data_IF_446462914359
#
_entry.id   IF_446462914359
#
_cell.length_a   1.000
_cell.length_b   1.000
_cell.length_c   1.000
_cell.angle_alpha   90.00
_cell.angle_beta   90.00
_cell.angle_gamma   90.00
#
_symmetry.space_group_name_H-M   'P 1'
#
loop_
_entity.id
_entity.type
_entity.pdbx_description
1 polymer ?
#
# COMPACT_ATOMS: atom_id res chain seq x y z
N UNK A 1 27.18 -5.11 -17.55
CA UNK A 1 26.38 -5.07 -16.96
C UNK A 1 25.17 -4.34 -17.68
N UNK A 2 23.89 -5.14 -18.17
CA UNK A 2 22.77 -3.97 -18.64
C UNK A 2 21.98 -3.26 -17.54
N UNK A 3 22.11 -2.24 -17.42
CA UNK A 3 20.78 -2.20 -16.27
C UNK A 3 19.54 -2.49 -16.15
N UNK A 4 18.74 -3.32 -17.27
CA UNK A 4 18.16 -4.29 -17.13
C UNK A 4 18.33 -5.45 -16.72
N UNK A 5 19.34 -5.97 -15.80
CA UNK A 5 19.62 -7.47 -15.51
C UNK A 5 18.47 -7.55 -14.00
N UNK A 6 18.37 -6.86 -13.10
CA UNK A 6 17.81 -6.77 -12.09
C UNK A 6 16.48 -6.39 -11.68
N UNK A 7 15.86 -6.36 -13.04
CA UNK A 7 14.08 -5.60 -13.05
C UNK A 7 13.74 -6.41 -12.23
N UNK A 8 13.50 -7.73 -11.78
CA UNK A 8 12.88 -8.81 -11.35
C UNK A 8 13.39 -9.56 -10.25
N UNK A 9 12.53 -9.21 -9.26
CA UNK A 9 13.40 -10.38 -7.78
C UNK A 9 13.29 -11.83 -8.70
N UNK A 10 14.88 -12.60 -8.42
CA UNK A 10 14.81 -13.68 -8.83
C UNK A 10 14.65 -14.97 -7.41
N UNK A 11 13.16 -14.58 -6.57
CA UNK A 11 12.83 -15.03 -5.73
C UNK A 11 11.63 -16.12 -5.55
N UNK A 12 11.72 -17.35 -6.38
CA UNK A 12 10.59 -18.07 -7.16
C UNK A 12 9.82 -18.28 -5.38
N UNK A 13 10.35 -18.64 -4.29
CA UNK A 13 9.54 -19.21 -3.33
C UNK A 13 8.43 -18.42 -3.15
N UNK A 14 7.45 -19.10 -3.36
CA UNK A 14 6.09 -18.70 -3.14
C UNK A 14 5.98 -19.38 -1.30
N UNK A 15 5.32 -17.86 -0.73
CA UNK A 15 5.38 -18.57 0.84
C UNK A 15 3.99 -17.87 1.43
N UNK A 16 3.44 -17.86 2.69
CA UNK A 16 2.36 -17.02 3.07
C UNK A 16 2.73 -15.46 3.42
N UNK A 17 4.26 -15.87 3.77
CA UNK A 17 4.90 -14.25 4.14
C UNK A 17 4.99 -13.36 3.37
N UNK A 18 4.92 -13.73 1.66
CA UNK A 18 4.96 -13.18 0.85
C UNK A 18 4.08 -12.10 0.38
N UNK A 19 2.17 -12.62 0.78
CA UNK A 19 1.53 -12.51 0.59
C UNK A 19 0.93 -11.30 2.21
N UNK A 20 1.78 -11.07 3.62
CA UNK A 20 1.60 -10.44 4.28
C UNK A 20 2.65 -9.56 4.69
N UNK A 21 1.86 -8.12 4.11
CA UNK A 21 2.65 -7.06 4.35
C UNK A 21 2.50 -6.51 5.20
N UNK A 22 1.81 -6.83 6.30
CA UNK A 22 2.22 -6.44 7.93
C UNK A 22 3.44 -6.91 8.67
N UNK A 23 4.40 -7.42 8.26
CA UNK A 23 5.70 -8.24 8.13
C UNK A 23 6.54 -6.42 7.93
N UNK A 24 6.50 -5.64 7.07
CA UNK A 24 7.12 -4.68 7.06
C UNK A 24 6.56 -3.28 8.57
N UNK A 25 5.54 -3.72 8.63
CA UNK A 25 5.50 -2.86 10.35
C UNK A 25 6.13 -3.55 11.51
N UNK A 26 6.53 -4.66 11.66
CA UNK A 26 6.57 -5.49 12.90
C UNK A 26 8.09 -5.22 13.19
N UNK A 27 8.74 -4.78 13.79
CA UNK A 27 9.90 -4.30 14.68
C UNK A 27 10.70 -5.23 14.47
N UNK A 28 10.05 -6.28 15.06
CA UNK A 28 10.49 -7.55 15.60
C UNK A 28 10.58 -8.87 14.74
N UNK A 29 10.55 -8.20 13.15
CA UNK A 29 10.12 -9.24 12.01
C UNK A 29 12.00 -9.57 11.55
N UNK A 30 12.16 -11.00 11.08
CA UNK A 30 13.23 -11.47 10.84
C UNK A 30 13.88 -10.56 9.58
N UNK A 31 14.80 -10.28 9.49
CA UNK A 31 15.68 -10.33 8.04
C UNK A 31 15.26 -11.20 6.66
N UNK A 32 14.79 -12.69 7.09
CA UNK A 32 14.71 -13.26 6.43
C UNK A 32 13.16 -13.08 5.60
N UNK A 33 11.97 -12.90 7.00
CA UNK A 33 10.61 -12.47 6.33
C UNK A 33 10.41 -11.26 5.78
N UNK A 34 11.19 -10.42 6.55
CA UNK A 34 11.15 -9.38 5.50
C UNK A 34 11.63 -9.38 3.63
N UNK A 35 12.61 -10.25 3.88
CA UNK A 35 13.05 -10.27 2.47
C UNK A 35 12.05 -11.03 1.43
N UNK A 36 11.46 -12.04 2.26
CA UNK A 36 10.11 -13.04 1.94
C UNK A 36 9.34 -11.73 1.24
N UNK A 37 8.68 -10.99 2.01
CA UNK A 37 7.76 -10.11 2.20
C UNK A 37 8.21 -9.08 0.43
N UNK A 38 8.88 -8.41 0.59
CA UNK A 38 9.47 -7.59 -0.16
C UNK A 38 10.34 -8.04 -1.15
N UNK A 39 10.62 -9.24 -1.71
CA UNK A 39 11.56 -9.62 -2.82
C UNK A 39 10.60 -11.12 -2.69
N UNK A 40 9.62 -11.42 -2.44
CA UNK A 40 8.74 -12.58 -2.44
C UNK A 40 7.90 -12.54 -4.16
N UNK A 41 7.82 -13.36 -4.93
CA UNK A 41 7.04 -13.17 -5.50
C UNK A 41 5.07 -13.58 -5.20
N UNK A 42 4.27 -12.12 -5.08
CA UNK A 42 3.21 -12.67 -4.37
C UNK A 42 2.35 -14.07 -4.68
N UNK A 43 2.68 -14.02 -6.02
CA UNK A 43 2.06 -15.58 -6.71
C UNK A 43 3.00 -15.77 -7.81
N UNK A 44 3.00 -17.41 -7.70
CA UNK A 44 4.10 -18.01 -9.00
C UNK A 44 3.90 -17.20 -10.38
N UNK A 45 2.47 -16.90 -10.99
CA UNK A 45 2.20 -15.96 -12.19
C UNK A 45 2.72 -14.58 -12.12
N UNK A 46 2.74 -13.39 -11.07
CA UNK A 46 3.16 -12.48 -10.78
C UNK A 46 4.47 -12.14 -10.41
N UNK A 47 5.21 -12.62 -11.20
CA UNK A 47 6.48 -11.82 -10.77
C UNK A 47 6.93 -10.47 -9.95
N UNK A 48 7.99 -9.95 -9.02
CA UNK A 48 7.89 -8.74 -8.20
C UNK A 48 8.77 -8.36 -8.92
N UNK A 49 8.86 -7.22 -8.87
CA UNK A 49 9.36 -6.20 -9.37
C UNK A 49 10.50 -5.26 -8.33
N UNK A 50 11.62 -5.11 -8.83
CA UNK A 50 13.11 -4.72 -7.91
C UNK A 50 13.07 -3.27 -7.63
N UNK A 51 12.19 -2.33 -7.28
CA UNK A 51 12.26 -1.26 -6.91
C UNK A 51 13.42 -0.79 -6.55
N UNK A 52 14.00 -1.52 -5.80
CA UNK A 52 15.70 -1.15 -5.50
C UNK A 52 16.73 -1.22 -6.48
N UNK A 53 16.36 -1.16 -7.86
CA UNK A 53 17.24 -1.13 -8.65
C UNK A 53 16.54 0.52 -9.29
N UNK A 54 17.70 1.26 -8.98
CA UNK A 54 17.37 2.78 -9.23
C UNK A 54 17.26 3.09 -10.78
N UNK A 55 17.59 2.49 -11.48
CA UNK A 55 17.03 2.56 -13.26
C UNK A 55 15.77 2.17 -13.44
N UNK A 56 14.96 1.18 -12.65
CA UNK A 56 13.51 0.88 -12.54
C UNK A 56 12.88 1.94 -11.77
N UNK A 57 12.96 2.22 -10.40
CA UNK A 57 12.38 3.45 -10.03
C UNK A 57 12.34 4.24 -10.88
N UNK A 58 13.74 5.12 -11.50
CA UNK A 58 13.45 6.22 -12.19
C UNK A 58 12.49 6.10 -13.52
N UNK A 59 12.57 5.05 -14.26
CA UNK A 59 11.77 4.59 -14.96
C UNK A 59 10.30 4.65 -14.96
N UNK A 60 9.62 3.85 -13.54
CA UNK A 60 8.57 4.36 -12.85
C UNK A 60 7.82 5.87 -12.78
N UNK A 61 8.69 6.44 -12.16
CA UNK A 61 8.97 7.80 -12.16
C UNK A 61 8.47 8.35 -13.03
N UNK A 62 9.42 8.63 -14.12
CA UNK A 62 9.39 8.95 -15.57
C UNK A 62 8.02 7.95 -16.20
N UNK A 63 7.65 7.03 -16.06
CA UNK A 63 6.27 6.49 -16.85
C UNK A 63 4.86 6.95 -16.49
N UNK A 64 4.56 7.10 -14.96
CA UNK A 64 4.11 7.63 -14.39
C UNK A 64 3.47 9.35 -14.76
N UNK A 65 4.48 10.21 -15.02
CA UNK A 65 4.57 11.69 -15.37
C UNK A 65 4.43 11.60 -16.72
N UNK A 66 4.35 10.49 -17.46
CA UNK A 66 4.13 10.67 -19.39
C UNK A 66 2.75 10.03 -18.98
N UNK A 67 1.83 9.30 -18.61
CA UNK A 67 0.52 9.08 -18.05
C UNK A 67 -0.06 9.89 -17.46
N UNK A 68 0.02 10.94 -16.83
CA UNK A 68 0.07 12.05 -16.15
C UNK A 68 -0.18 12.80 -17.00
N UNK A 69 0.42 13.15 -17.74
CA UNK A 69 0.72 14.31 -18.76
C UNK A 69 0.14 13.84 -20.30
N UNK A 70 0.12 12.55 -20.92
CA UNK A 70 -0.97 12.13 -21.86
C UNK A 70 -2.14 11.82 -21.59
N UNK A 71 -2.72 11.57 -20.84
CA UNK A 71 -4.08 11.24 -20.26
C UNK A 71 -5.12 12.47 -19.77
N UNK A 72 -3.83 13.60 -19.55
CA UNK A 72 -4.70 14.34 -18.33
C UNK A 72 -5.38 13.54 -17.20
N UNK A 73 -4.49 13.01 -16.24
CA UNK A 73 -5.14 12.09 -15.26
C UNK A 73 -4.98 13.23 -13.86
N UNK A 74 -6.14 13.13 -13.24
CA UNK A 74 -6.18 13.48 -11.88
C UNK A 74 -5.55 12.58 -10.94
N UNK A 75 -5.80 11.67 -10.58
CA UNK A 75 -4.82 10.77 -9.42
C UNK A 75 -4.74 9.66 -10.26
N UNK A 76 -4.09 8.38 -9.15
CA UNK A 76 -3.65 7.35 -9.28
C UNK A 76 -4.04 6.46 -8.61
N UNK A 77 -4.47 5.11 -8.95
CA UNK A 77 -4.54 4.26 -8.09
C UNK A 77 -3.20 2.79 -8.28
N UNK A 78 -2.76 2.48 -6.33
CA UNK A 78 -1.83 1.62 -6.71
C UNK A 78 -2.10 0.16 -6.04
N UNK A 79 -2.00 -0.76 -7.33
CA UNK A 79 -2.85 -2.00 -7.19
C UNK A 79 -1.53 -2.38 -6.04
N UNK A 80 -1.96 -3.62 -4.89
CA UNK A 80 -0.76 -4.04 -3.96
C UNK A 80 0.19 -3.34 -3.34
N UNK A 81 0.29 -1.91 -3.29
CA UNK A 81 0.76 -0.95 -2.23
C UNK A 81 2.04 -1.64 -1.64
N UNK A 82 1.76 -2.08 -0.23
CA UNK A 82 2.66 -2.58 1.00
C UNK A 82 3.28 -3.69 0.34
N UNK A 83 3.26 -4.20 -0.62
CA UNK A 83 4.12 -5.43 -0.90
C UNK A 83 5.06 -5.26 -2.23
N UNK A 84 5.63 -3.93 -2.06
CA UNK A 84 6.58 -3.61 -2.45
C UNK A 84 7.68 -3.34 -1.41
N UNK A 85 8.89 -2.69 -2.35
CA UNK A 85 9.76 -2.24 -1.26
C UNK A 85 9.11 -0.85 -1.03
N UNK A 86 9.26 -0.78 0.57
CA UNK A 86 8.64 0.98 1.27
C UNK A 86 9.46 1.96 0.86
N UNK A 87 10.60 2.30 0.99
CA UNK A 87 11.18 3.15 0.71
C UNK A 87 11.64 3.66 -0.75
N UNK A 88 11.29 2.94 -1.72
CA UNK A 88 11.44 3.06 -3.15
C UNK A 88 10.16 3.54 -3.59
N UNK A 89 8.85 3.15 -3.21
CA UNK A 89 7.88 3.74 -3.19
C UNK A 89 7.08 4.68 -2.75
N UNK A 90 8.18 5.19 -1.14
CA UNK A 90 7.97 6.82 -1.01
C UNK A 90 8.47 7.23 -1.39
N UNK A 91 9.76 7.15 -1.65
CA UNK A 91 10.26 8.26 -2.98
C UNK A 91 9.80 8.25 -4.19
N UNK A 92 8.60 7.33 -4.43
CA UNK A 92 8.30 7.33 -6.03
C UNK A 92 6.66 8.37 -5.98
N UNK A 93 6.12 8.34 -4.28
CA UNK A 93 5.22 8.98 -4.23
C UNK A 93 5.62 10.76 -3.94
N UNK A 94 6.93 10.33 -3.60
CA UNK A 94 7.39 12.31 -3.41
C UNK A 94 7.49 12.28 -4.62
N UNK A 95 8.28 12.21 -5.17
CA UNK A 95 8.62 12.83 -6.40
C UNK A 95 7.62 13.25 -7.38
N UNK A 96 6.52 12.03 -7.23
CA UNK A 96 5.33 12.51 -8.41
C UNK A 96 4.88 13.83 -7.42
N UNK A 97 4.47 13.76 -6.49
CA UNK A 97 3.95 14.52 -5.23
C UNK A 97 4.85 16.02 -5.78
N UNK A 98 5.94 15.89 -5.61
CA UNK A 98 6.71 17.55 -6.06
C UNK A 98 6.80 18.02 -7.73
N UNK A 99 6.27 17.08 -8.39
CA UNK A 99 6.03 17.93 -10.10
C UNK A 99 4.19 17.88 -9.72
N UNK A 100 3.55 17.06 -9.25
CA UNK A 100 1.58 17.18 -9.37
C UNK A 100 1.34 17.83 -7.45
N UNK A 101 1.49 18.92 -7.02
CA UNK A 101 1.24 19.30 -5.63
C UNK A 101 -0.37 18.50 -5.10
N UNK A 102 -0.99 18.45 -5.93
CA UNK A 102 -2.65 18.71 -6.02
C UNK A 102 -3.17 16.72 -6.66
N UNK A 103 -2.13 16.01 -7.15
CA UNK A 103 -2.26 14.89 -7.70
C UNK A 103 -2.64 14.39 -6.30
N UNK A 104 -3.79 13.27 -6.62
CA UNK A 104 -4.04 12.44 -5.78
C UNK A 104 -3.62 10.66 -5.59
N UNK A 105 -2.99 10.21 -5.17
CA UNK A 105 -2.62 8.95 -5.31
C UNK A 105 -3.35 8.13 -3.96
N UNK A 106 -3.94 7.09 -4.42
CA UNK A 106 -4.58 6.06 -3.45
C UNK A 106 -3.92 4.70 -3.69
N UNK A 107 -3.89 4.55 -2.46
CA UNK A 107 -3.21 3.01 -2.14
C UNK A 107 -3.54 1.83 -2.03
N UNK A 108 -3.57 0.65 -2.67
CA UNK A 108 -4.42 -0.43 -2.04
C UNK A 108 -3.79 -1.51 -1.00
N UNK A 109 -4.15 -0.86 0.13
CA UNK A 109 -3.48 -1.73 1.41
C UNK A 109 -4.29 -2.72 1.74
N UNK A 110 -4.83 -3.88 1.25
CA UNK A 110 -6.30 -4.65 1.81
C UNK A 110 -6.16 -5.59 3.04
N UNK A 111 -6.62 -4.50 4.42
CA UNK A 111 -6.54 -4.85 5.26
C UNK A 111 -7.37 -4.59 6.47
N UNK A 112 -8.73 -5.11 7.25
CA UNK A 112 -9.36 -5.16 7.99
C UNK A 112 -9.34 -4.30 8.77
N UNK A 113 -8.00 -3.80 9.42
CA UNK A 113 -7.11 -3.43 10.81
C UNK A 113 -7.24 -2.03 10.28
N UNK A 114 -7.37 -1.36 11.08
CA UNK A 114 -7.78 0.12 11.00
C UNK A 114 -6.16 0.70 11.08
N UNK A 115 -5.28 0.66 12.72
CA UNK A 115 -4.14 0.96 12.66
C UNK A 115 -3.15 0.17 11.70
N UNK A 116 -3.00 -0.56 11.21
CA UNK A 116 -2.31 -1.23 10.25
C UNK A 116 -2.45 -0.42 8.91
N UNK A 117 -3.71 0.09 8.40
CA UNK A 117 -4.26 0.79 7.46
C UNK A 117 -4.13 2.50 7.45
N UNK A 118 -3.51 2.66 8.68
CA UNK A 118 -3.03 3.72 8.87
C UNK A 118 -1.64 4.08 8.64
N UNK A 119 -0.92 3.05 8.90
CA UNK A 119 0.56 3.02 8.77
C UNK A 119 1.15 3.19 7.84
N UNK A 120 0.01 3.16 6.45
CA UNK A 120 0.40 3.40 5.02
C UNK A 120 -0.11 4.48 4.34
N UNK A 121 -0.85 5.51 5.54
CA UNK A 121 -1.19 6.48 5.15
C UNK A 121 -0.09 7.77 4.85
N UNK A 122 0.56 8.69 4.47
CA UNK A 122 1.51 9.71 4.33
C UNK A 122 0.87 10.55 5.52
N UNK A 123 2.44 11.35 6.20
CA UNK A 123 2.58 11.99 7.43
C UNK A 123 1.62 11.75 8.21
N UNK A 124 1.64 10.08 8.87
CA UNK A 124 1.54 9.88 9.96
C UNK A 124 2.55 9.35 10.71
N UNK A 125 2.33 9.82 11.71
CA UNK A 125 4.13 9.60 12.85
C UNK A 125 4.08 7.96 13.00
N UNK A 126 4.14 7.30 12.12
CA UNK A 126 4.87 5.86 12.85
C UNK A 126 5.58 5.67 13.45
N UNK A 127 6.32 4.38 14.09
CA UNK A 127 6.41 4.37 15.20
C UNK A 127 7.88 4.44 15.16
N UNK A 128 8.25 3.45 13.72
CA UNK A 128 9.67 3.14 13.11
C UNK A 128 10.27 4.47 12.79
N UNK A 129 9.53 5.62 12.45
CA UNK A 129 9.96 6.94 11.91
C UNK A 129 9.60 6.49 10.68
N UNK A 130 9.26 5.80 9.68
CA UNK A 130 9.01 6.04 8.27
C UNK A 130 7.66 6.67 8.00
N UNK A 131 7.66 7.93 7.52
CA UNK A 131 6.25 8.17 5.88
C UNK A 131 6.77 7.49 4.43
N UNK A 132 4.82 7.23 4.33
CA UNK A 132 5.11 6.50 2.93
C UNK A 132 5.14 7.99 2.06
N UNK A 133 4.70 8.65 2.13
CA UNK A 133 4.41 9.67 1.57
C UNK A 133 3.27 10.09 0.74
N UNK A 134 2.29 8.41 0.75
CA UNK A 134 1.08 7.77 0.39
C UNK A 134 -0.12 8.93 0.39
N UNK A 135 -0.66 9.44 -0.67
CA UNK A 135 -1.46 10.62 -0.16
C UNK A 135 -3.02 10.00 0.11
N UNK A 136 -3.48 9.16 -0.17
CA UNK A 136 -4.46 8.32 0.24
C UNK A 136 -4.54 7.02 0.15
N UNK A 137 -5.33 6.19 0.94
CA UNK A 137 -5.34 4.53 1.15
C UNK A 137 -7.18 4.56 0.60
N UNK A 138 -7.35 2.95 0.79
CA UNK A 138 -8.64 2.60 0.23
C UNK A 138 -9.33 1.77 1.69
N UNK A 139 -10.02 2.72 2.12
CA UNK A 139 -10.86 2.49 3.53
C UNK A 139 -11.58 1.04 3.18
N UNK A 140 -10.70 0.04 3.08
CA UNK A 140 -11.15 -1.35 3.78
C UNK A 140 -11.83 -1.65 4.68
N UNK A 141 -11.71 -1.47 6.27
CA UNK A 141 -12.83 -1.24 7.22
C UNK A 141 -13.49 -0.66 7.09
N UNK A 142 -13.57 0.55 6.47
CA UNK A 142 -15.35 0.98 6.16
C UNK A 142 -16.15 0.75 5.31
N UNK A 143 -15.36 -0.13 4.06
CA UNK A 143 -16.26 -0.76 2.65
C UNK A 143 -16.54 -1.97 3.59
N UNK A 144 -16.22 -2.64 4.34
CA UNK A 144 -16.65 -3.93 4.95
C UNK A 144 -17.79 -3.75 5.59
N UNK A 145 -17.48 -2.56 6.88
CA UNK A 145 -18.71 -2.59 7.78
C UNK A 145 -19.91 -1.84 7.31
N UNK A 146 -19.79 -1.21 5.85
CA UNK A 146 -20.55 -0.82 4.90
C UNK A 146 -21.36 -2.18 4.69
N UNK A 147 -20.50 -2.83 3.84
CA UNK A 147 -21.41 -3.76 2.97
C UNK A 147 -22.18 -4.96 3.97
N UNK A 148 -21.89 -5.27 5.93
CA UNK A 148 -21.95 -5.99 6.53
C UNK A 148 -23.03 -5.18 7.21
N UNK A 149 -23.19 -4.06 7.47
CA UNK A 149 -24.24 -3.43 7.83
C UNK A 149 -25.87 -3.05 6.68
N UNK A 150 -25.35 -3.16 5.58
CA UNK A 150 -26.70 -3.01 5.08
C UNK A 150 -26.97 -5.06 4.41
N UNK A 151 -25.91 -5.66 4.35
CA UNK A 151 -26.55 -7.16 4.16
C UNK A 151 -27.21 -7.71 5.23
N UNK A 152 -27.33 -7.40 6.07
CA UNK A 152 -27.81 -8.05 7.47
C UNK A 152 -28.58 -8.15 8.25
N UNK A 153 -29.75 -9.40 7.85
CA UNK A 153 -31.14 -9.24 8.29
C UNK A 153 -31.23 -9.13 9.79
N UNK A 154 -30.38 -9.39 10.48
CA UNK A 154 -30.17 -9.74 12.16
C UNK A 154 -30.76 -8.38 13.39
N UNK A 155 -31.69 -8.51 13.97
CA UNK A 155 -32.01 -7.38 14.84
C UNK A 155 -31.24 -7.89 16.16
N UNK A 156 -29.61 -7.79 15.75
CA UNK A 156 -28.76 -8.11 17.44
C UNK A 156 -28.14 -6.79 17.41
N UNK A 157 -27.70 -6.30 18.54
CA UNK A 157 -27.35 -5.29 19.07
C UNK A 157 -25.85 -4.76 18.34
N UNK A 158 -25.11 -5.49 18.00
CA UNK A 158 -24.13 -5.78 17.05
C UNK A 158 -23.85 -5.48 16.36
N UNK A 159 -25.28 -5.31 15.10
CA UNK A 159 -25.34 -5.61 13.82
C UNK A 159 -26.19 -4.21 13.13
N UNK A 160 -26.11 -4.04 11.86
CA UNK A 160 -27.12 -2.63 10.96
C UNK A 160 -26.00 -1.85 11.02
N UNK A 161 -26.23 -0.56 11.09
CA UNK A 161 -25.68 0.77 10.70
C UNK A 161 -24.73 0.91 12.25
N UNK A 162 -24.91 0.52 13.48
CA UNK A 162 -24.03 0.30 14.59
C UNK A 162 -22.35 0.21 13.80
N UNK A 163 -22.49 -0.39 13.00
CA UNK A 163 -20.92 -1.55 12.74
C UNK A 163 -20.35 -0.20 12.11
N UNK A 164 -20.93 0.70 11.08
CA UNK A 164 -20.34 2.09 10.67
C UNK A 164 -19.64 2.93 11.38
N UNK A 165 -20.82 3.07 12.68
CA UNK A 165 -20.36 4.05 13.97
C UNK A 165 -18.98 3.53 14.50
N UNK A 166 -19.45 2.08 14.68
CA UNK A 166 -17.36 1.53 15.31
C UNK A 166 -16.34 1.79 14.23
N UNK A 167 -16.87 1.53 13.24
CA UNK A 167 -15.53 1.76 12.45
C UNK A 167 -15.04 3.10 12.48
N UNK A 168 -16.28 4.18 11.96
CA UNK A 168 -16.11 5.73 12.01
C UNK A 168 -15.42 6.00 13.25
N UNK A 169 -15.58 5.62 14.23
CA UNK A 169 -15.34 5.92 15.76
C UNK A 169 -13.68 5.63 15.95
N UNK A 170 -12.89 5.00 14.93
CA UNK A 170 -11.52 4.68 15.13
C UNK A 170 -10.41 5.60 14.17
N UNK A 171 -11.55 6.44 13.05
CA UNK A 171 -10.68 7.22 12.08
C UNK A 171 -9.86 8.12 12.74
N UNK A 172 -9.90 8.37 13.74
CA UNK A 172 -8.83 9.24 14.71
C UNK A 172 -7.48 9.14 14.70
N UNK A 173 -6.94 7.67 13.75
CA UNK A 173 -5.56 7.03 13.49
C UNK A 173 -5.33 7.35 12.52
N UNK A 174 -6.12 7.93 11.53
CA UNK A 174 -5.95 8.32 10.19
C UNK A 174 -5.37 10.06 10.52
N UNK A 175 -4.31 10.70 9.19
CA UNK A 175 -3.81 11.89 9.39
C UNK A 175 -4.67 12.34 8.37
N UNK A 176 -5.32 13.69 8.71
CA UNK A 176 -6.32 14.47 8.12
C UNK A 176 -5.68 15.39 6.96
#
# INVERSE_FOLDING_TARGET
DLPFEDWVHQFPTFTRTNALFSTNMDINASQYDLALQESGWFDTSMPDINLDNPFLLQYFKLWAVWWIEWADLDGLRVDTYPYNEKQPMSEWCEALLAEYPNLNIVGECWTADIPQLAYWQGGNLNKDGFDTHLPSIMDFPLRDAMCAALSTDSVKWDAGMIRIYNTVADDFVYHD
#
